data_IF_562557983569
#
_entry.id   IF_562557983569
#
_cell.length_a   1.000
_cell.length_b   1.000
_cell.length_c   1.000
_cell.angle_alpha   90.00
_cell.angle_beta   90.00
_cell.angle_gamma   90.00
#
_symmetry.space_group_name_H-M   'P 1'
#
loop_
_entity.id
_entity.type
_entity.pdbx_description
1 polymer ?
#
# COMPACT_ATOMS: atom_id res chain seq x y z
N UNK A 1 -0.91 -16.74 3.99
CA UNK A 1 -1.92 -17.34 2.93
C UNK A 1 -3.13 -16.44 3.67
N UNK A 2 -4.40 -16.93 2.47
CA UNK A 2 -5.34 -16.05 2.70
C UNK A 2 -6.60 -16.94 2.67
N UNK A 3 -7.81 -16.37 3.27
CA UNK A 3 -9.09 -16.76 3.38
C UNK A 3 -10.37 -16.30 2.35
N UNK A 4 -11.64 -16.96 2.33
CA UNK A 4 -12.73 -16.54 1.23
C UNK A 4 -12.69 -15.19 1.69
N UNK A 5 -12.56 -14.43 2.41
CA UNK A 5 -12.60 -13.34 2.71
C UNK A 5 -12.04 -12.16 2.00
N UNK A 6 -10.56 -12.47 1.72
CA UNK A 6 -9.14 -12.10 1.19
C UNK A 6 -8.52 -11.71 2.52
N UNK A 7 -9.01 -11.89 3.92
CA UNK A 7 -7.91 -11.81 5.20
C UNK A 7 -6.45 -12.23 4.54
N UNK A 8 -5.50 -11.34 4.41
CA UNK A 8 -4.13 -12.10 4.60
C UNK A 8 -3.22 -11.92 5.25
N UNK A 9 -1.69 -12.91 5.64
CA UNK A 9 -0.92 -12.63 6.71
C UNK A 9 0.00 -12.35 5.58
N UNK A 10 0.89 -11.67 5.47
CA UNK A 10 2.00 -10.88 4.69
C UNK A 10 3.16 -11.46 5.52
N UNK A 11 4.11 -11.70 5.15
CA UNK A 11 6.10 -11.20 6.03
C UNK A 11 6.35 -10.15 5.11
N UNK A 12 7.68 -9.51 5.42
CA UNK A 12 8.95 -8.97 4.66
C UNK A 12 8.04 -7.95 3.68
N UNK A 13 7.15 -7.43 4.36
CA UNK A 13 6.04 -6.55 3.69
C UNK A 13 6.90 -4.91 3.81
N UNK A 14 6.97 -4.45 2.17
CA UNK A 14 6.88 -3.00 1.86
C UNK A 14 5.77 -2.22 1.81
N UNK A 15 5.28 -1.32 2.75
CA UNK A 15 3.91 -0.86 2.49
C UNK A 15 4.59 0.87 2.10
N UNK A 16 3.44 1.49 1.16
CA UNK A 16 3.90 2.65 0.73
C UNK A 16 2.76 3.14 0.74
N UNK A 17 2.40 4.16 1.33
CA UNK A 17 1.41 5.02 2.11
C UNK A 17 1.30 6.58 0.56
N UNK A 18 0.29 6.57 -0.01
CA UNK A 18 0.30 8.14 -0.77
C UNK A 18 -0.51 8.98 -0.46
N UNK A 19 0.20 9.88 -0.26
CA UNK A 19 -1.08 11.50 0.29
C UNK A 19 -0.97 12.43 -0.93
N UNK A 20 -1.81 13.08 -0.89
CA UNK A 20 -2.10 14.03 -1.97
C UNK A 20 -2.36 15.59 -0.68
N UNK A 21 -1.43 16.62 -0.71
CA UNK A 21 -1.58 17.73 -0.48
C UNK A 21 -1.62 18.51 -1.25
N UNK A 22 -2.34 19.73 -0.55
CA UNK A 22 -2.22 21.38 -1.64
C UNK A 22 -1.59 22.41 -0.77
N UNK A 23 -0.45 22.79 -1.31
CA UNK A 23 0.44 24.10 -1.03
C UNK A 23 -0.71 25.17 -0.78
N UNK A 24 -0.46 25.63 -0.36
CA UNK A 24 -1.23 27.02 0.78
C UNK A 24 -0.88 28.31 0.05
N UNK A 25 0.28 28.42 -0.64
CA UNK A 25 1.20 29.76 -1.71
C UNK A 25 0.38 29.44 -3.25
N UNK A 26 0.82 28.25 -3.83
CA UNK A 26 0.54 27.93 -5.18
C UNK A 26 -0.51 27.10 -5.73
N UNK A 27 -1.13 26.79 -4.67
CA UNK A 27 -2.38 25.96 -5.06
C UNK A 27 -1.96 24.62 -5.75
N UNK A 28 -0.58 23.91 -5.40
CA UNK A 28 0.22 22.96 -6.57
C UNK A 28 -0.82 21.73 -5.79
N UNK A 29 -0.42 20.67 -6.37
CA UNK A 29 -0.77 19.48 -5.59
C UNK A 29 0.73 18.68 -5.36
N UNK A 30 0.77 18.55 -4.22
CA UNK A 30 2.03 17.90 -4.14
C UNK A 30 1.84 16.23 -3.46
N UNK A 31 2.55 15.46 -4.12
CA UNK A 31 1.74 13.62 -4.20
C UNK A 31 3.00 13.33 -3.12
N UNK A 32 3.35 12.77 -1.94
CA UNK A 32 3.86 12.43 -1.03
C UNK A 32 3.71 10.97 -0.95
N UNK A 33 4.83 10.39 -1.04
CA UNK A 33 4.76 8.78 -0.51
C UNK A 33 5.50 8.38 0.20
N UNK A 34 5.16 7.58 1.35
CA UNK A 34 5.89 6.97 2.52
C UNK A 34 5.89 5.29 2.50
N UNK A 35 7.39 5.07 2.48
CA UNK A 35 7.47 3.75 2.66
C UNK A 35 8.25 2.89 3.66
N UNK A 36 7.21 2.14 4.57
CA UNK A 36 7.92 1.61 5.68
C UNK A 36 8.15 -0.11 5.45
N UNK A 37 9.15 -0.70 5.58
CA UNK A 37 9.27 -2.22 6.20
C UNK A 37 8.54 -2.71 7.32
N UNK A 38 8.31 -4.45 6.78
CA UNK A 38 6.93 -4.41 7.96
C UNK A 38 7.59 -6.11 8.45
N UNK A 39 7.78 -6.65 8.86
CA UNK A 39 8.22 -7.92 8.99
C UNK A 39 6.69 -9.30 8.95
N UNK A 40 5.86 -8.71 9.43
CA UNK A 40 4.82 -9.55 9.54
C UNK A 40 3.52 -8.62 9.68
N UNK A 41 2.25 -8.60 8.76
CA UNK A 41 1.50 -7.73 8.29
C UNK A 41 -0.02 -8.40 8.35
N UNK A 42 -1.03 -8.10 9.43
CA UNK A 42 -2.27 -8.73 9.13
C UNK A 42 -3.05 -7.64 7.87
N UNK A 43 -3.51 -8.19 6.47
CA UNK A 43 -4.91 -7.11 6.27
C UNK A 43 -5.94 -7.45 6.27
N UNK A 44 -6.90 -7.01 6.64
CA UNK A 44 -8.22 -7.08 6.15
C UNK A 44 -8.70 -6.97 4.76
N UNK A 45 -9.69 -8.30 4.85
CA UNK A 45 -10.06 -8.40 3.42
C UNK A 45 -11.14 -7.27 2.51
N UNK A 46 -11.73 -6.47 3.58
CA UNK A 46 -12.59 -5.61 3.10
C UNK A 46 -11.93 -4.10 2.26
N UNK A 47 -10.67 -4.03 2.51
CA UNK A 47 -9.88 -2.70 2.34
C UNK A 47 -9.09 -3.11 0.52
N UNK A 48 -8.69 -4.90 0.31
CA UNK A 48 -8.67 -4.88 -0.79
C UNK A 48 -9.36 -4.95 -2.45
N UNK A 49 -8.91 -4.19 -2.86
CA UNK A 49 -8.51 -3.92 -4.20
C UNK A 49 -8.61 -4.63 -5.10
N UNK A 50 -7.25 -4.38 -5.54
CA UNK A 50 -6.69 -5.80 -6.20
C UNK A 50 -5.60 -6.68 -5.84
N UNK A 51 -5.24 -7.46 -6.74
CA UNK A 51 -4.09 -8.45 -6.20
C UNK A 51 -3.25 -8.93 -7.41
N UNK A 52 -2.21 -8.15 -8.00
CA UNK A 52 -1.21 -8.80 -8.79
C UNK A 52 0.05 -9.33 -8.08
N UNK A 53 0.69 -10.38 -8.86
CA UNK A 53 1.79 -10.54 -8.82
C UNK A 53 2.91 -9.15 -9.10
N UNK A 54 4.26 -9.45 -8.34
CA UNK A 54 5.01 -7.71 -8.48
C UNK A 54 5.42 -7.85 -10.22
N UNK A 55 6.24 -6.36 -10.39
CA UNK A 55 6.09 -6.36 -11.45
C UNK A 55 7.81 -6.83 -12.17
N UNK A 56 7.06 -7.98 -12.79
CA UNK A 56 8.49 -8.79 -13.54
C UNK A 56 10.17 -7.87 -14.09
N UNK A 57 10.72 -7.72 -13.16
CA UNK A 57 11.69 -6.94 -14.00
C UNK A 57 12.64 -8.43 -14.25
N UNK A 58 12.71 -8.26 -15.45
CA UNK A 58 14.04 -8.76 -16.28
C UNK A 58 15.44 -8.55 -16.12
#
# INVERSE_FOLDING_TARGET
GYDQHLNMILGDVEETVTSTEIDEETDEQIVKKQTRKVGMLFVRGDIVVLVSPPLRTT
#
